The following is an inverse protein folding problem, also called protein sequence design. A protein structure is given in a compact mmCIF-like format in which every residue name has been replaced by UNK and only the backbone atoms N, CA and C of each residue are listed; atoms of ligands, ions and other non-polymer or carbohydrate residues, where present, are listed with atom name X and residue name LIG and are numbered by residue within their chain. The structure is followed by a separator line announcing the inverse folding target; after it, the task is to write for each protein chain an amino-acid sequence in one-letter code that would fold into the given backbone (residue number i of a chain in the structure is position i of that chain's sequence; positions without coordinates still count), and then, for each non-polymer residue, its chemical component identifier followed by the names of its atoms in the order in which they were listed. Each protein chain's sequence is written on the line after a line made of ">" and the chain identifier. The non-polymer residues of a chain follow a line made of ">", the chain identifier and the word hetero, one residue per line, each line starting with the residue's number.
data_IF_845893072411
#
_entry.id   IF_845893072411
#
_cell.length_a   1.000
_cell.length_b   1.000
_cell.length_c   1.000
_cell.angle_alpha   90.00
_cell.angle_beta   90.00
_cell.angle_gamma   90.00
#
_symmetry.space_group_name_H-M   'P 1'
#
loop_
_entity.id
_entity.type
_entity.pdbx_description
1 polymer ?
#
# COMPACT_ATOMS: atom_id res chain seq x y z
N UNK A 1 3.28 9.61 10.65
CA UNK A 1 2.64 10.88 9.80
C UNK A 1 1.24 9.88 9.55
N UNK A 2 0.51 10.74 9.50
CA UNK A 2 -1.08 10.41 9.25
C UNK A 2 -1.15 9.21 7.78
N UNK A 3 -1.79 8.46 7.38
CA UNK A 3 -2.14 7.53 6.44
C UNK A 3 -2.55 9.08 5.30
N UNK A 4 -3.79 9.38 5.96
CA UNK A 4 -4.57 10.30 5.09
C UNK A 4 -3.71 11.70 4.55
N UNK A 5 -2.41 11.77 5.16
CA UNK A 5 -1.56 13.09 4.62
C UNK A 5 -0.54 12.27 3.37
N UNK A 6 -0.79 11.51 3.06
CA UNK A 6 -0.26 10.22 2.17
C UNK A 6 -0.90 10.06 1.01
N UNK A 7 -2.11 11.21 0.97
CA UNK A 7 -3.10 10.56 -0.62
C UNK A 7 -3.43 9.49 -1.30
N UNK A 8 -4.18 8.76 0.27
CA UNK A 8 -4.15 7.38 -0.21
C UNK A 8 -5.27 6.61 -1.17
N UNK A 9 -5.36 5.84 -1.60
CA UNK A 9 -6.26 5.37 -2.39
C UNK A 9 -6.44 4.19 -2.40
N UNK A 10 -7.85 3.69 -2.88
CA UNK A 10 -8.09 1.91 -2.60
C UNK A 10 -7.38 1.80 -4.36
N UNK A 11 -7.21 0.22 -3.99
CA UNK A 11 -7.27 -0.61 -5.89
C UNK A 11 -7.65 -1.68 -5.76
N UNK A 12 -7.98 -1.96 -7.26
CA UNK A 12 -8.90 -3.13 -7.59
C UNK A 12 -7.51 -3.36 -8.27
N UNK A 13 -7.00 -4.53 -8.27
CA UNK A 13 -6.17 -5.24 -9.43
C UNK A 13 -6.66 -6.05 -10.64
N UNK A 14 -6.17 -5.92 -11.99
CA UNK A 14 -6.98 -6.42 -13.62
C UNK A 14 -5.62 -7.10 -14.24
N UNK A 15 -5.70 -7.99 -14.35
CA UNK A 15 -4.70 -8.50 -15.66
C UNK A 15 -5.75 -8.67 -17.06
N UNK A 16 -5.61 -8.47 -18.52
CA UNK A 16 -5.54 -8.40 -19.62
C UNK A 16 -4.48 -8.49 -20.71
N UNK A 17 -4.37 -9.47 -21.42
CA UNK A 17 -3.63 -9.70 -22.49
C UNK A 17 -1.77 -10.20 -21.95
N UNK A 18 -1.94 -10.48 -20.35
CA UNK A 18 -0.94 -10.52 -19.53
C UNK A 18 -0.39 -9.07 -19.07
N UNK A 19 -1.17 -8.03 -19.24
CA UNK A 19 -0.60 -7.10 -18.80
C UNK A 19 -1.23 -6.54 -17.53
N UNK A 20 -0.56 -6.57 -16.54
CA UNK A 20 -1.32 -5.93 -15.34
C UNK A 20 -1.02 -4.73 -15.06
N UNK A 21 -2.49 -4.39 -14.23
CA UNK A 21 -3.31 -2.53 -13.97
C UNK A 21 -3.65 -2.72 -13.15
N UNK A 22 -4.07 -1.48 -12.32
CA UNK A 22 -4.87 -1.60 -11.46
C UNK A 22 -6.17 -0.30 -11.72
N UNK A 23 -7.04 -0.15 -10.71
CA UNK A 23 -8.25 0.81 -11.21
C UNK A 23 -8.20 0.96 -9.42
N UNK A 24 -9.21 2.97 -9.63
CA UNK A 24 -9.03 3.05 -8.38
C UNK A 24 -10.32 2.51 -7.94
N UNK A 25 -10.79 2.58 -6.48
CA UNK A 25 -12.40 1.89 -5.99
C UNK A 25 -12.23 2.99 -5.25
N UNK A 26 -13.51 2.65 -4.92
CA UNK A 26 -14.52 3.55 -3.63
C UNK A 26 -14.35 3.56 -2.27
N UNK A 27 -14.19 2.59 -1.80
CA UNK A 27 -14.16 1.80 -0.96
C UNK A 27 -13.26 0.03 -0.21
N UNK A 28 -13.07 0.40 0.84
CA UNK A 28 -12.36 -0.71 1.14
C UNK A 28 -12.75 -2.54 1.38
N UNK A 29 -13.80 -2.08 1.19
CA UNK A 29 -14.98 -3.53 0.52
C UNK A 29 -14.48 -4.07 -0.83
N UNK A 30 -14.09 -3.14 -1.83
CA UNK A 30 -14.42 -3.80 -3.34
C UNK A 30 -12.78 -3.57 -3.13
N UNK A 31 -11.60 -2.76 -1.92
CA UNK A 31 -10.30 -2.97 -2.26
C UNK A 31 -9.58 -4.20 -1.89
N UNK A 32 -8.90 -4.63 -3.05
CA UNK A 32 -7.35 -5.70 -2.97
C UNK A 32 -6.40 -5.29 -3.01
N UNK A 33 -5.97 -3.61 -2.56
CA UNK A 33 -4.95 -3.18 -2.74
C UNK A 33 -4.92 -1.52 -1.95
N UNK A 34 -3.75 -0.95 -1.70
CA UNK A 34 -3.87 0.30 -1.28
C UNK A 34 -2.42 1.13 -2.25
N UNK A 35 -2.77 2.20 -2.37
CA UNK A 35 -1.57 3.19 -2.92
C UNK A 35 -1.13 4.53 -1.80
N UNK A 36 -0.05 4.53 -1.64
CA UNK A 36 0.12 5.98 -1.25
C UNK A 36 1.37 6.66 -1.39
N UNK A 37 1.59 7.84 -1.08
CA UNK A 37 2.51 8.77 -1.19
C UNK A 37 3.67 8.16 0.08
N UNK A 38 5.33 7.37 -0.35
CA UNK A 38 6.06 7.37 0.72
C UNK A 38 6.68 8.11 1.19
N UNK A 39 6.16 8.34 3.05
CA UNK A 39 6.56 8.94 3.67
C UNK A 39 7.54 9.18 4.19
N UNK A 40 9.14 8.52 3.58
CA UNK A 40 10.21 8.91 3.67
C UNK A 40 10.21 10.51 2.29
N UNK A 41 10.20 10.14 1.42
CA UNK A 41 10.38 10.79 0.00
C UNK A 41 9.13 12.00 0.15
N UNK A 42 7.96 12.12 1.21
CA UNK A 42 7.31 13.27 1.50
C UNK A 42 7.46 13.95 2.37
N UNK A 43 8.45 13.50 3.57
CA UNK A 43 8.75 13.92 4.32
C UNK A 43 10.09 14.90 3.47
N UNK A 44 10.76 14.09 2.79
CA UNK A 44 12.45 14.76 2.34
C UNK A 44 12.23 16.25 1.80
N UNK A 45 10.86 15.79 0.59
CA UNK A 45 10.50 16.81 -0.53
C UNK A 45 9.62 17.74 0.27
N UNK A 46 9.17 17.66 1.24
CA UNK A 46 7.74 18.58 1.94
C UNK A 46 6.58 18.83 0.89
N UNK A 47 6.50 17.13 0.44
CA UNK A 47 5.39 17.06 0.17
C UNK A 47 5.55 16.15 -1.20
N UNK A 48 4.49 16.16 -2.39
CA UNK A 48 3.85 15.12 -3.10
C UNK A 48 4.87 15.43 -4.48
N UNK A 49 5.41 16.60 -4.70
CA UNK A 49 6.20 16.60 -6.02
C UNK A 49 7.71 15.85 -5.73
N UNK A 50 8.19 14.99 -6.66
CA UNK A 50 9.06 14.04 -6.18
C UNK A 50 9.02 12.85 -5.72
N UNK A 51 7.65 12.55 -5.05
CA UNK A 51 7.50 11.45 -3.80
C UNK A 51 7.12 10.51 -4.44
N UNK A 52 7.69 9.36 -4.84
CA UNK A 52 7.45 7.78 -5.25
C UNK A 52 5.87 7.65 -4.43
N UNK A 53 4.81 7.00 -4.88
CA UNK A 53 4.15 5.62 -4.95
C UNK A 53 4.55 4.77 -4.02
N UNK A 54 3.72 4.22 -2.96
CA UNK A 54 4.02 2.89 -2.60
C UNK A 54 2.67 1.95 -2.77
N UNK A 55 2.75 0.91 -2.79
CA UNK A 55 1.54 0.18 -3.58
C UNK A 55 1.46 -1.36 -2.89
N UNK A 56 0.54 -1.64 -1.97
CA UNK A 56 0.06 -2.87 -1.20
C UNK A 56 -0.81 -3.49 -1.46
N UNK A 57 -0.68 -4.98 -1.77
CA UNK A 57 -2.06 -5.68 -2.66
C UNK A 57 -2.09 -6.68 -1.42
N UNK A 58 -3.15 -6.98 -1.46
CA UNK A 58 -3.79 -8.52 -0.51
C UNK A 58 -4.78 -9.43 -0.88
N UNK A 59 -3.60 -10.65 -0.80
CA UNK A 59 -3.86 -11.66 -1.83
C UNK A 59 -5.33 -12.11 -1.01
N UNK A 60 -5.70 -12.17 0.60
CA UNK A 60 -7.12 -12.61 1.04
C UNK A 60 -7.98 -12.22 0.44
N UNK A 61 -7.62 -11.00 -0.62
CA UNK A 61 -8.81 -10.43 -1.33
C UNK A 61 -8.54 -10.88 -2.60
N UNK A 62 -8.26 -11.60 -3.39
CA UNK A 62 -8.10 -12.30 -4.72
C UNK A 62 -6.65 -11.70 -5.03
N UNK A 63 -6.08 -10.77 -5.11
CA UNK A 63 -4.81 -10.38 -5.87
C UNK A 63 -4.15 -12.08 -5.69
N UNK A 64 -3.72 -12.24 -7.31
CA UNK A 64 -2.85 -13.22 -7.24
C UNK A 64 -1.25 -12.78 -7.22
N UNK A 65 -0.62 -14.36 -6.99
CA UNK A 65 0.48 -14.15 -6.15
C UNK A 65 1.90 -13.43 -7.10
N UNK A 66 1.83 -13.35 -8.58
CA UNK A 66 2.40 -12.56 -9.90
C UNK A 66 2.21 -11.36 -10.13
N UNK A 67 0.89 -10.88 -8.92
CA UNK A 67 1.08 -9.46 -8.92
C UNK A 67 2.22 -8.39 -8.56
N UNK A 68 1.99 -7.59 -9.22
CA UNK A 68 3.50 -6.66 -8.99
C UNK A 68 3.06 -5.32 -8.64
N UNK A 69 3.89 -4.35 -7.67
CA UNK A 69 5.30 -5.10 -6.73
C UNK A 69 5.10 -6.24 -6.09
N UNK A 70 6.06 -7.02 -5.68
CA UNK A 70 6.29 -8.15 -5.04
C UNK A 70 7.28 -7.57 -3.55
N UNK A 71 7.41 -8.65 -2.74
CA UNK A 71 6.78 -9.62 -2.50
C UNK A 71 5.63 -9.84 -1.42
N UNK A 72 4.97 -8.26 -1.27
CA UNK A 72 4.46 -7.31 -0.52
C UNK A 72 2.79 -8.27 -0.59
N UNK A 73 2.18 -8.87 0.64
CA UNK A 73 1.03 -9.49 0.56
C UNK A 73 0.26 -9.01 2.29
N UNK A 74 -0.97 -8.30 2.24
CA UNK A 74 -1.14 -7.98 3.43
C UNK A 74 -2.63 -8.01 3.78
N UNK A 75 -2.85 -7.96 4.69
CA UNK A 75 -4.60 -8.06 5.59
C UNK A 75 -4.56 -6.69 5.50
N UNK A 76 -5.86 -6.29 4.88
CA UNK A 76 -6.23 -4.69 5.22
C UNK A 76 -7.45 -4.89 6.40
N UNK A 77 -6.76 -4.10 7.36
CA UNK A 77 -7.67 -4.59 8.64
C UNK A 77 -8.34 -2.81 9.27
N UNK A 78 -9.47 -2.75 9.10
CA UNK A 78 -10.05 -1.43 9.51
C UNK A 78 -11.29 -0.70 8.62
N UNK A 79 -11.94 0.37 8.76
CA UNK A 79 -13.25 0.63 7.84
C UNK A 79 -12.62 1.40 6.92
N UNK A 80 -11.43 2.28 6.99
CA UNK A 80 -11.21 3.52 6.25
C UNK A 80 -9.93 3.80 6.49
N UNK A 81 -9.51 4.79 5.97
CA UNK A 81 -7.45 5.40 5.24
C UNK A 81 -7.08 5.50 7.45
N UNK A 82 -8.17 5.96 7.89
CA UNK A 82 -7.86 6.83 9.44
C UNK A 82 -7.56 5.75 10.30
N UNK A 83 -8.18 4.61 10.14
CA UNK A 83 -8.29 3.55 10.91
C UNK A 83 -7.56 2.05 10.29
N UNK A 84 -6.90 2.20 9.28
CA UNK A 84 -6.50 0.97 8.64
C UNK A 84 -4.81 0.70 9.15
N UNK A 85 -5.19 -0.47 9.29
CA UNK A 85 -3.40 -1.24 9.67
C UNK A 85 -3.34 -2.22 8.24
N UNK A 86 -2.36 -2.45 8.05
CA UNK A 86 -1.68 -3.57 7.19
C UNK A 86 -1.04 -4.38 7.58
N UNK A 87 -1.46 -5.17 7.82
CA UNK A 87 -1.78 -6.43 8.98
C UNK A 87 -0.88 -7.57 8.18
N UNK A 88 0.13 -8.71 8.88
CA UNK A 88 0.14 -10.04 7.78
C UNK A 88 -0.77 -10.96 7.51
N UNK A 89 -0.43 -11.57 6.52
CA UNK A 89 -1.44 -12.62 5.92
C UNK A 89 -0.26 -13.71 6.18
N UNK A 90 -0.98 -15.00 6.44
CA UNK A 90 -0.40 -16.25 7.59
C UNK A 90 0.72 -16.59 6.83
N UNK A 91 2.03 -16.38 7.64
CA UNK A 91 3.60 -16.61 7.26
C UNK A 91 4.58 -15.51 6.57
N UNK A 92 3.74 -14.12 6.58
CA UNK A 92 4.06 -12.93 5.74
C UNK A 92 4.60 -12.12 7.44
N UNK A 93 5.45 -10.96 6.77
CA UNK A 93 5.15 -9.96 7.69
C UNK A 93 4.45 -8.98 7.47
N UNK A 94 4.47 -8.11 8.31
CA UNK A 94 3.72 -6.59 8.06
C UNK A 94 4.38 -5.57 8.21
N UNK A 95 5.55 -5.73 7.75
CA UNK A 95 6.42 -4.40 7.38
C UNK A 95 6.17 -4.59 5.82
N UNK A 96 6.35 -2.98 5.34
CA UNK A 96 6.50 -3.05 3.88
C UNK A 96 7.96 -2.29 3.82
N UNK A 97 8.47 -3.33 3.23
CA UNK A 97 9.84 -3.22 2.73
C UNK A 97 9.96 -2.77 1.36
N UNK A 98 10.58 -1.42 1.37
CA UNK A 98 11.02 -0.99 -0.68
C UNK A 98 12.28 -1.47 -0.61
N UNK A 99 12.45 -2.23 -1.52
CA UNK A 99 13.79 -2.74 -2.21
C UNK A 99 14.60 -2.58 -2.44
N UNK A 100 13.82 -1.36 -3.29
CA UNK A 100 15.37 -0.09 -4.39
C UNK A 100 14.54 1.02 -4.08
N UNK A 101 15.01 1.94 -4.45
CA UNK A 101 14.54 3.56 -4.81
C UNK A 101 14.83 4.13 -3.68
N UNK A 102 14.32 4.58 -2.28
CA UNK A 102 14.18 5.20 -1.69
C UNK A 102 14.81 4.58 0.04
N UNK A 103 14.49 2.91 -0.47
CA UNK A 103 14.53 2.20 0.44
C UNK A 103 13.41 2.04 2.03
N UNK A 104 12.55 2.85 1.53
CA UNK A 104 11.55 2.77 3.10
C UNK A 104 11.09 1.53 3.78
N UNK A 105 11.04 1.38 4.75
CA UNK A 105 10.63 0.20 5.70
C UNK A 105 9.74 0.61 6.71
N UNK A 106 8.65 0.28 6.74
CA UNK A 106 7.85 1.05 7.98
C UNK A 106 6.69 -0.12 7.82
N UNK A 107 6.15 0.52 8.65
CA UNK A 107 4.50 -0.07 9.32
C UNK A 107 3.32 0.68 8.25
N UNK A 108 2.20 0.47 8.47
CA UNK A 108 0.58 1.19 8.62
C UNK A 108 -0.16 0.52 9.67
N UNK A 109 -0.62 1.21 11.06
CA UNK A 109 -1.29 0.68 12.04
C UNK A 109 -2.21 1.76 12.37
N UNK A 110 -3.05 1.43 12.44
CA UNK A 110 -4.83 2.57 12.92
C UNK A 110 -4.34 4.17 12.17
N UNK A 111 -3.93 4.04 11.02
CA UNK A 111 -3.84 4.71 9.88
C UNK A 111 -2.27 5.65 10.36
N UNK A 112 -1.83 5.19 10.93
CA UNK A 112 -0.44 5.52 11.33
C UNK A 112 0.59 5.00 10.63
N UNK A 113 1.54 5.98 9.91
CA UNK A 113 2.90 5.31 8.59
C UNK A 113 4.13 5.88 9.67
N UNK A 114 4.97 5.00 9.74
CA UNK A 114 6.28 5.12 10.36
C UNK A 114 7.24 5.81 9.13
N UNK A 115 8.13 6.39 9.78
CA UNK A 115 8.87 7.32 8.84
C UNK A 115 9.99 6.85 9.17
N UNK A 116 10.93 6.30 8.29
CA UNK A 116 11.80 5.72 7.78
C UNK A 116 12.68 6.01 6.73
#
# INVERSE_FOLDING_TARGET
>A
MRLTQLEPMWLRWKEEDSRQFFSNVDSIEEAQGIRFLCPKCFQANGGRVGTHQVLCWSSSRGVPAHATPGPGRWRLVGTNFEDLTLDCEPGKSRSVLLLGGCAWHGFVTNGEVTLA
#
